data_IF_673889603824
#
_entry.id   IF_673889603824
#
_cell.length_a   1.000
_cell.length_b   1.000
_cell.length_c   1.000
_cell.angle_alpha   90.00
_cell.angle_beta   90.00
_cell.angle_gamma   90.00
#
_symmetry.space_group_name_H-M   'P 1'
#
loop_
_entity.id
_entity.type
_entity.pdbx_description
1 polymer ?
#
# COMPACT_ATOMS: atom_id res chain seq x y z
N UNK A 1 -14.88 62.01 -56.77
CA UNK A 1 -14.13 62.24 -55.55
C UNK A 1 -14.39 60.90 -54.25
N UNK A 2 -14.16 59.63 -54.11
CA UNK A 2 -14.98 58.80 -53.12
C UNK A 2 -14.58 59.09 -52.41
N UNK A 3 -15.10 59.17 -51.06
CA UNK A 3 -15.46 59.33 -49.31
C UNK A 3 -14.88 57.87 -49.48
N UNK A 4 -13.79 57.32 -48.52
CA UNK A 4 -13.48 56.31 -48.40
C UNK A 4 -14.17 56.54 -46.45
N UNK A 5 -14.63 55.09 -46.36
CA UNK A 5 -15.24 55.33 -44.80
C UNK A 5 -13.95 54.57 -44.10
N UNK A 6 -13.82 55.13 -43.06
CA UNK A 6 -13.07 54.32 -42.15
C UNK A 6 -13.17 53.33 -41.55
N UNK A 7 -12.50 51.99 -41.87
CA UNK A 7 -12.61 50.80 -41.49
C UNK A 7 -13.14 51.18 -39.89
N UNK A 8 -14.21 50.13 -39.18
CA UNK A 8 -14.69 49.96 -38.10
C UNK A 8 -13.47 49.41 -37.57
N UNK A 9 -12.34 50.25 -36.48
CA UNK A 9 -11.67 49.65 -35.59
C UNK A 9 -12.27 48.79 -34.64
N UNK A 10 -12.06 47.39 -34.92
CA UNK A 10 -12.59 46.43 -34.15
C UNK A 10 -12.36 46.61 -32.41
N UNK A 11 -13.57 47.23 -31.84
CA UNK A 11 -13.27 47.09 -30.28
C UNK A 11 -13.32 46.10 -29.79
N UNK A 12 -11.76 45.12 -29.82
CA UNK A 12 -11.89 44.59 -28.84
C UNK A 12 -12.50 44.86 -27.14
N UNK A 13 -13.61 44.34 -26.97
CA UNK A 13 -14.46 44.52 -25.85
C UNK A 13 -13.92 43.95 -24.44
N UNK A 14 -13.05 44.61 -24.08
CA UNK A 14 -12.03 44.53 -22.98
C UNK A 14 -13.44 44.03 -21.92
N UNK A 15 -12.95 43.48 -21.55
CA UNK A 15 -13.64 42.97 -20.20
C UNK A 15 -12.60 42.68 -19.04
N UNK A 16 -12.22 43.26 -18.80
CA UNK A 16 -10.99 43.85 -17.89
C UNK A 16 -11.92 42.98 -16.63
N UNK A 17 -12.61 42.75 -16.34
CA UNK A 17 -13.10 42.18 -14.97
C UNK A 17 -12.43 41.08 -15.19
N UNK A 18 -13.69 40.20 -16.25
CA UNK A 18 -13.35 38.58 -16.65
C UNK A 18 -11.50 38.28 -16.52
N UNK A 19 -11.47 39.14 -17.31
CA UNK A 19 -9.61 38.57 -17.59
C UNK A 19 -9.16 38.80 -16.06
N UNK A 20 -9.34 39.33 -15.35
CA UNK A 20 -8.15 39.50 -13.70
C UNK A 20 -8.88 38.84 -12.97
N UNK A 21 -10.13 38.12 -13.34
CA UNK A 21 -10.67 36.99 -12.27
C UNK A 21 -10.47 35.83 -12.36
N UNK A 22 -10.15 35.30 -13.95
CA UNK A 22 -9.39 34.36 -14.90
C UNK A 22 -8.26 34.11 -14.59
N UNK A 23 -7.72 34.86 -14.41
CA UNK A 23 -6.05 34.99 -14.30
C UNK A 23 -5.56 34.74 -12.94
N UNK A 24 -6.96 35.45 -12.01
CA UNK A 24 -6.40 35.13 -9.83
C UNK A 24 -7.02 33.42 -10.37
N UNK A 25 -7.70 32.93 -11.21
CA UNK A 25 -8.41 31.38 -10.31
C UNK A 25 -7.23 30.56 -11.03
N UNK A 26 -6.60 31.13 -12.55
CA UNK A 26 -5.95 30.22 -13.33
C UNK A 26 -4.47 30.50 -12.08
N UNK A 27 -3.35 31.22 -11.73
CA UNK A 27 -3.07 31.19 -10.27
C UNK A 27 -3.04 30.22 -9.42
N UNK A 28 -4.14 30.73 -9.06
CA UNK A 28 -4.11 29.97 -7.63
C UNK A 28 -4.68 28.01 -8.02
N UNK A 29 -5.23 27.89 -9.37
CA UNK A 29 -5.23 26.52 -9.74
C UNK A 29 -4.12 25.89 -9.42
N UNK A 30 -3.09 26.60 -10.54
CA UNK A 30 -1.72 25.98 -10.93
C UNK A 30 -1.22 25.85 -9.60
N UNK A 31 -1.15 26.91 -8.27
CA UNK A 31 -0.77 26.41 -7.32
C UNK A 31 -1.30 25.29 -6.18
N UNK A 32 -2.30 24.97 -6.66
CA UNK A 32 -2.80 23.93 -6.03
C UNK A 32 -2.47 22.35 -6.88
N UNK A 33 -2.76 22.55 -8.08
CA UNK A 33 -2.00 21.29 -8.79
C UNK A 33 -1.05 21.38 -8.34
N UNK A 34 0.49 21.99 -8.82
CA UNK A 34 1.54 21.59 -8.09
C UNK A 34 1.41 21.14 -6.83
N UNK A 35 0.74 21.90 -5.75
CA UNK A 35 1.22 20.72 -4.78
C UNK A 35 0.19 19.42 -4.39
N UNK A 36 -0.91 19.28 -4.90
CA UNK A 36 -0.97 17.88 -5.53
C UNK A 36 -0.26 17.38 -6.14
N UNK A 37 0.40 17.54 -6.97
CA UNK A 37 1.39 16.81 -7.86
C UNK A 37 2.68 16.15 -6.35
N UNK A 38 3.17 17.13 -5.94
CA UNK A 38 4.18 17.15 -5.12
C UNK A 38 3.68 15.81 -3.81
N UNK A 39 1.86 16.15 -2.75
CA UNK A 39 1.92 15.17 -2.42
C UNK A 39 1.55 13.86 -2.60
N UNK A 40 1.27 13.68 -4.04
CA UNK A 40 0.68 12.31 -4.50
C UNK A 40 2.34 11.86 -4.61
N UNK A 41 3.71 12.69 -4.97
CA UNK A 41 4.89 11.71 -5.31
C UNK A 41 5.58 11.60 -3.68
N UNK A 42 5.15 12.12 -2.77
CA UNK A 42 5.61 12.04 -1.13
C UNK A 42 4.72 10.19 -1.09
N UNK A 43 3.70 10.30 -1.10
CA UNK A 43 2.93 9.34 -0.50
C UNK A 43 3.12 8.11 -1.58
N UNK A 44 3.35 8.47 -2.90
CA UNK A 44 4.19 7.20 -3.77
C UNK A 44 5.41 6.67 -2.82
N UNK A 45 6.38 7.80 -2.49
CA UNK A 45 7.70 7.23 -2.24
C UNK A 45 7.59 6.35 -0.77
N UNK A 46 6.69 6.74 0.01
CA UNK A 46 5.91 6.36 1.06
C UNK A 46 5.71 4.73 0.82
N UNK A 47 4.74 4.56 0.36
CA UNK A 47 4.04 3.64 -0.51
C UNK A 47 5.35 2.38 -1.29
N UNK A 48 6.06 3.15 -1.66
CA UNK A 48 6.80 2.27 -2.16
C UNK A 48 7.99 1.84 -1.30
N UNK A 49 8.45 2.26 0.20
CA UNK A 49 9.54 2.32 1.35
C UNK A 49 8.21 1.03 2.29
N UNK A 50 7.12 1.03 2.37
CA UNK A 50 6.21 0.30 3.04
C UNK A 50 6.29 -0.94 2.32
N UNK A 51 5.85 -1.06 1.08
CA UNK A 51 6.28 -2.79 0.58
C UNK A 51 7.32 -3.21 0.62
N UNK A 52 8.34 -2.21 -0.14
CA UNK A 52 9.75 -3.02 0.16
C UNK A 52 9.82 -3.88 1.52
N UNK A 53 9.56 -2.98 2.74
CA UNK A 53 9.57 -3.50 3.71
C UNK A 53 8.48 -4.55 3.75
N UNK A 54 7.25 -4.88 3.67
CA UNK A 54 6.31 -5.89 3.19
C UNK A 54 7.16 -7.10 2.92
N UNK A 55 7.50 -6.70 1.64
CA UNK A 55 8.10 -7.48 0.59
C UNK A 55 9.49 -8.50 1.53
N UNK A 56 10.14 -7.70 2.25
CA UNK A 56 11.54 -8.30 2.81
C UNK A 56 10.94 -9.08 3.80
N UNK A 57 10.10 -8.69 4.55
CA UNK A 57 9.36 -9.74 5.91
C UNK A 57 8.68 -10.69 5.46
N UNK A 58 8.08 -10.82 3.86
CA UNK A 58 7.50 -11.89 3.40
C UNK A 58 8.75 -12.95 3.23
N UNK A 59 10.14 -12.43 2.98
CA UNK A 59 11.15 -13.53 2.48
C UNK A 59 12.08 -14.11 3.86
N UNK A 60 11.76 -13.28 4.79
CA UNK A 60 12.28 -13.69 5.92
C UNK A 60 11.42 -14.81 6.56
N UNK A 61 10.23 -14.43 6.80
CA UNK A 61 9.10 -15.39 7.12
C UNK A 61 9.10 -16.37 6.39
N UNK A 62 9.26 -16.29 4.67
CA UNK A 62 9.49 -17.48 4.36
C UNK A 62 10.55 -18.67 4.42
N UNK A 63 11.70 -17.81 4.82
CA UNK A 63 13.42 -18.69 4.83
C UNK A 63 12.66 -19.10 6.37
N UNK A 64 12.06 -18.55 7.67
CA UNK A 64 11.75 -19.01 9.07
C UNK A 64 10.54 -20.28 8.41
N UNK A 65 9.73 -20.32 7.92
CA UNK A 65 9.12 -20.95 7.63
C UNK A 65 9.61 -22.61 7.05
N UNK A 66 10.60 -22.30 6.16
CA UNK A 66 11.40 -23.55 5.77
C UNK A 66 12.42 -24.27 6.39
N UNK A 67 13.03 -23.02 7.39
CA UNK A 67 13.40 -23.70 8.35
C UNK A 67 12.66 -24.43 9.75
N UNK A 68 11.30 -24.30 9.40
CA UNK A 68 10.76 -25.13 10.47
C UNK A 68 10.33 -26.43 9.87
N UNK A 69 10.16 -26.37 8.28
CA UNK A 69 9.83 -27.53 7.53
C UNK A 69 11.26 -28.61 7.49
N UNK A 70 12.40 -28.29 7.57
CA UNK A 70 13.72 -28.96 7.37
C UNK A 70 13.29 -29.67 8.84
N UNK A 71 12.93 -28.43 9.85
CA UNK A 71 13.73 -29.40 11.36
C UNK A 71 12.75 -30.33 11.40
N UNK A 72 11.37 -30.43 10.94
CA UNK A 72 10.46 -31.31 11.13
C UNK A 72 10.85 -32.18 10.68
N UNK A 73 11.66 -32.23 8.77
CA UNK A 73 11.83 -33.57 8.60
C UNK A 73 13.06 -34.13 9.01
N UNK A 74 13.64 -33.72 9.53
CA UNK A 74 14.68 -34.23 10.37
C UNK A 74 14.25 -35.04 11.77
N UNK A 75 13.35 -34.33 12.16
CA UNK A 75 12.55 -35.46 13.63
C UNK A 75 11.79 -36.22 12.98
N UNK A 76 11.24 -36.03 11.74
CA UNK A 76 10.10 -37.47 11.11
C UNK A 76 11.22 -38.43 11.28
N UNK A 77 12.30 -38.33 10.63
CA UNK A 77 12.85 -39.57 10.01
C UNK A 77 13.84 -39.80 10.89
N UNK A 78 13.76 -39.39 12.18
CA UNK A 78 14.15 -39.94 13.65
C UNK A 78 13.58 -40.73 14.47
N UNK A 79 11.93 -39.87 14.33
CA UNK A 79 11.10 -40.74 14.85
C UNK A 79 10.83 -41.60 14.24
N UNK A 80 10.99 -41.87 12.91
CA UNK A 80 10.34 -42.97 11.92
C UNK A 80 11.46 -44.14 12.60
N UNK A 81 12.56 -44.14 12.61
CA UNK A 81 13.47 -44.72 12.90
C UNK A 81 13.26 -45.52 14.54
N UNK A 82 13.20 -44.35 15.58
CA UNK A 82 12.61 -45.01 17.15
C UNK A 82 11.05 -46.27 16.86
N UNK A 83 10.36 -45.25 16.18
CA UNK A 83 9.09 -46.43 16.06
C UNK A 83 9.18 -47.99 15.45
N UNK A 84 10.04 -48.25 14.51
CA UNK A 84 10.60 -49.42 13.75
C UNK A 84 11.32 -49.83 15.04
N UNK A 85 12.41 -49.35 15.59
CA UNK A 85 13.34 -50.23 16.76
C UNK A 85 12.17 -50.29 17.97
N UNK A 86 11.17 -49.41 18.38
CA UNK A 86 10.35 -50.02 19.65
C UNK A 86 9.34 -51.30 18.77
N UNK A 87 8.57 -51.41 17.38
CA UNK A 87 8.20 -52.12 16.88
C UNK A 87 8.98 -53.61 16.48
N UNK A 88 10.15 -53.44 16.99
CA UNK A 88 11.39 -54.70 16.44
C UNK A 88 11.01 -55.51 18.14
N UNK A 89 11.14 -54.11 19.31
CA UNK A 89 11.08 -54.72 20.45
C UNK A 89 12.82 -54.75 21.00
N UNK A 90 13.23 -53.80 19.86
CA UNK A 90 14.85 -53.32 20.18
C UNK A 90 14.94 -52.15 20.81
N UNK A 91 14.82 -52.32 22.39
CA UNK A 91 14.67 -51.39 23.42
C UNK A 91 16.44 -50.82 23.54
N UNK A 92 17.40 -51.12 22.87
CA UNK A 92 18.43 -50.40 22.74
C UNK A 92 18.91 -49.33 22.11
N UNK A 93 18.26 -50.18 20.74
CA UNK A 93 18.47 -49.01 19.80
C UNK A 93 17.19 -47.91 19.72
N UNK A 94 16.11 -48.08 20.62
CA UNK A 94 15.41 -47.07 20.74
C UNK A 94 15.70 -45.90 21.67
N UNK A 95 16.45 -45.80 23.04
CA UNK A 95 17.15 -45.35 23.80
C UNK A 95 17.92 -44.81 23.56
N UNK A 96 18.80 -45.25 22.46
CA UNK A 96 20.16 -44.82 21.66
C UNK A 96 19.69 -43.86 20.69
N UNK A 97 18.13 -44.09 19.61
CA UNK A 97 18.03 -42.95 18.99
C UNK A 97 17.03 -41.48 19.83
N UNK A 98 16.19 -42.05 21.05
CA UNK A 98 15.75 -40.71 21.80
C UNK A 98 16.74 -40.32 22.33
N UNK A 99 18.00 -40.50 22.65
CA UNK A 99 19.32 -39.74 23.17
C UNK A 99 19.84 -38.43 21.96
N UNK A 100 18.97 -38.87 20.92
CA UNK A 100 19.62 -38.07 19.45
C UNK A 100 18.46 -37.15 19.22
N UNK A 101 17.16 -37.10 19.76
CA UNK A 101 16.20 -36.41 19.54
C UNK A 101 16.19 -34.72 19.29
N UNK A 102 16.05 -34.01 18.90
CA UNK A 102 16.24 -32.56 18.79
C UNK A 102 15.85 -31.86 20.30
N UNK A 103 16.30 -30.93 20.75
CA UNK A 103 15.74 -30.27 21.73
C UNK A 103 14.34 -30.03 21.75
N UNK A 104 13.35 -29.21 21.01
CA UNK A 104 12.53 -29.00 20.41
C UNK A 104 11.04 -30.29 20.10
N UNK A 105 11.52 -31.28 19.49
CA UNK A 105 11.16 -32.65 19.51
C UNK A 105 10.80 -33.21 20.76
N UNK A 106 12.29 -33.59 21.25
CA UNK A 106 12.37 -34.26 23.02
C UNK A 106 11.10 -33.35 23.54
N UNK A 107 10.77 -32.41 23.73
CA UNK A 107 9.76 -31.36 24.62
C UNK A 107 8.39 -32.05 24.22
N UNK A 108 8.33 -32.13 22.95
CA UNK A 108 6.61 -32.91 22.82
C UNK A 108 6.56 -33.85 22.89
N UNK A 109 7.59 -34.94 22.49
CA UNK A 109 7.98 -36.61 22.67
C UNK A 109 7.22 -36.55 24.17
N UNK A 110 8.14 -35.87 24.97
CA UNK A 110 7.82 -36.47 26.69
C UNK A 110 6.54 -35.82 27.00
N UNK A 111 5.97 -34.61 26.23
CA UNK A 111 4.88 -34.53 26.54
C UNK A 111 3.94 -35.47 26.42
N UNK A 112 3.61 -35.62 24.95
CA UNK A 112 3.18 -36.80 24.30
C UNK A 112 2.98 -38.69 25.08
N UNK A 113 4.04 -39.07 25.39
CA UNK A 113 4.07 -39.94 26.44
C UNK A 113 3.93 -39.72 27.69
N UNK A 114 3.51 -38.62 28.37
CA UNK A 114 3.10 -38.48 29.82
C UNK A 114 1.77 -38.05 29.82
N UNK A 115 0.86 -37.59 28.67
CA UNK A 115 -0.41 -37.65 28.27
C UNK A 115 -0.69 -39.04 28.05
N UNK A 116 0.21 -40.08 27.84
CA UNK A 116 -0.41 -41.65 28.25
C UNK A 116 -0.52 -42.09 26.36
N UNK A 117 -0.04 -41.43 25.18
CA UNK A 117 -0.04 -41.63 23.89
C UNK A 117 -1.14 -41.25 23.30
N UNK A 118 -1.91 -40.40 23.70
CA UNK A 118 -3.56 -39.86 23.06
C UNK A 118 -3.51 -39.57 22.05
N UNK A 119 -2.56 -38.61 21.93
CA UNK A 119 -2.18 -38.10 20.56
C UNK A 119 -1.67 -38.96 19.03
N UNK A 120 -1.82 -38.92 18.43
CA UNK A 120 -1.24 -39.73 17.07
C UNK A 120 0.15 -40.15 17.15
N UNK A 121 0.76 -38.83 17.35
CA UNK A 121 2.16 -39.08 17.48
C UNK A 121 2.66 -37.27 18.13
N UNK A 122 3.75 -37.64 18.75
CA UNK A 122 4.43 -36.06 18.99
C UNK A 122 4.17 -34.96 18.31
N UNK A 123 4.01 -35.00 17.39
CA UNK A 123 4.10 -34.11 15.78
C UNK A 123 2.74 -33.06 16.20
N UNK A 124 1.73 -33.87 16.93
CA UNK A 124 0.36 -33.32 17.40
C UNK A 124 0.45 -32.57 18.15
N UNK A 125 1.52 -32.67 19.25
CA UNK A 125 1.36 -32.06 20.38
C UNK A 125 1.54 -30.33 20.45
N UNK A 126 0.65 -29.73 21.09
CA UNK A 126 1.18 -27.83 20.97
C UNK A 126 2.13 -27.81 21.50
N UNK A 127 2.92 -28.74 21.65
CA UNK A 127 4.26 -28.36 22.75
C UNK A 127 5.66 -28.52 21.37
N UNK A 128 5.23 -29.12 20.31
CA UNK A 128 5.90 -29.50 19.20
C UNK A 128 6.49 -28.38 18.75
N UNK A 129 7.22 -27.04 18.90
CA UNK A 129 7.33 -25.90 17.59
C UNK A 129 8.56 -26.08 17.70
N UNK A 130 9.00 -26.19 16.15
CA UNK A 130 10.25 -26.54 15.80
C UNK A 130 11.04 -25.20 15.12
N UNK A 131 12.08 -24.67 15.31
CA UNK A 131 12.59 -23.68 15.10
C UNK A 131 12.27 -22.91 13.70
N UNK A 132 12.06 -21.68 13.99
CA UNK A 132 11.15 -20.49 12.93
C UNK A 132 9.86 -20.63 12.86
N UNK A 133 9.46 -21.45 13.41
CA UNK A 133 8.12 -21.21 13.50
C UNK A 133 7.30 -19.85 13.87
N UNK A 134 8.18 -19.60 15.16
CA UNK A 134 7.40 -18.41 16.02
C UNK A 134 8.65 -17.24 15.17
N UNK A 135 9.54 -17.28 14.57
CA UNK A 135 10.05 -16.47 13.91
C UNK A 135 9.31 -16.24 12.50
N UNK A 136 8.24 -16.98 12.26
CA UNK A 136 7.67 -16.92 10.93
C UNK A 136 6.28 -16.28 10.87
N UNK A 137 5.80 -16.59 12.24
CA UNK A 137 4.74 -15.88 12.27
C UNK A 137 5.02 -14.51 12.82
N UNK A 138 5.97 -14.29 13.53
CA UNK A 138 6.36 -12.74 13.87
C UNK A 138 6.54 -11.74 12.34
N UNK A 139 7.31 -12.08 11.48
CA UNK A 139 7.85 -11.43 10.22
C UNK A 139 6.49 -11.49 9.71
N UNK A 140 5.70 -12.70 9.17
CA UNK A 140 4.21 -12.86 8.50
C UNK A 140 3.48 -11.54 9.13
N UNK A 141 3.45 -11.14 10.49
CA UNK A 141 3.06 -10.21 11.35
C UNK A 141 3.19 -9.26 10.28
N UNK A 142 4.56 -8.45 10.87
CA UNK A 142 5.13 -7.69 10.16
C UNK A 142 5.05 -7.17 8.71
N UNK A 143 5.05 -8.36 7.71
CA UNK A 143 4.45 -8.29 6.91
C UNK A 143 3.14 -7.44 6.33
N UNK A 144 1.99 -7.90 7.05
CA UNK A 144 0.72 -8.02 6.82
C UNK A 144 0.43 -6.80 7.01
N UNK A 145 0.82 -6.04 8.61
CA UNK A 145 1.16 -4.05 9.13
C UNK A 145 1.78 -3.52 7.88
N UNK A 146 2.65 -3.88 7.20
CA UNK A 146 3.43 -3.04 6.44
C UNK A 146 2.64 -2.60 4.87
N UNK A 147 2.11 -3.99 4.97
CA UNK A 147 1.60 -4.06 3.43
C UNK A 147 -0.16 -3.19 3.87
N UNK A 148 -0.68 -3.48 5.20
CA UNK A 148 -1.90 -2.80 5.16
C UNK A 148 -1.71 -1.08 5.04
N UNK A 149 -0.36 -0.49 5.56
CA UNK A 149 0.21 0.73 5.43
C UNK A 149 0.50 1.53 4.41
N UNK A 150 1.07 0.53 3.25
CA UNK A 150 1.50 0.77 2.14
C UNK A 150 -0.21 0.99 1.50
N UNK A 151 -0.93 0.26 1.76
CA UNK A 151 -2.42 0.39 0.96
C UNK A 151 -3.06 1.66 1.59
N UNK A 152 -3.17 2.40 2.51
CA UNK A 152 -3.34 3.60 3.10
C UNK A 152 -2.79 4.44 2.33
N UNK A 153 -1.86 4.65 2.19
CA UNK A 153 -0.85 5.22 1.55
C UNK A 153 -0.73 5.41 0.17
N UNK A 154 -1.27 4.46 -0.58
CA UNK A 154 -1.86 4.68 -2.44
C UNK A 154 -3.10 5.05 -2.26
N UNK A 155 -4.01 5.10 -1.42
CA UNK A 155 -5.28 5.90 -0.94
C UNK A 155 -4.96 7.59 -0.92
N UNK A 156 -3.97 7.95 -0.32
CA UNK A 156 -3.84 8.77 0.28
C UNK A 156 -3.13 9.40 -1.19
N UNK A 157 -1.83 8.68 -1.48
CA UNK A 157 -1.45 9.26 -2.95
C UNK A 157 -2.58 9.79 -4.01
N UNK A 158 -3.15 8.81 -4.13
CA UNK A 158 -4.57 8.29 -5.36
C UNK A 158 -5.44 9.79 -5.16
N UNK A 159 -5.80 9.84 -4.37
CA UNK A 159 -6.55 11.01 -3.97
C UNK A 159 -6.10 12.58 -4.07
N UNK A 160 -4.85 12.34 -3.89
CA UNK A 160 -3.79 13.50 -4.53
C UNK A 160 -3.95 13.61 -6.17
N UNK A 161 -3.66 12.46 -6.73
CA UNK A 161 -3.64 12.45 -8.15
C UNK A 161 -4.90 12.79 -8.83
N UNK A 162 -6.03 12.55 -8.13
CA UNK A 162 -7.44 12.78 -8.69
C UNK A 162 -7.85 14.05 -8.63
N UNK A 163 -7.16 14.81 -7.55
CA UNK A 163 -7.79 16.41 -7.18
C UNK A 163 -6.79 17.57 -8.59
N UNK A 164 -5.13 16.69 -9.08
CA UNK A 164 -4.77 17.08 -9.86
C UNK A 164 -5.34 17.32 -11.13
N UNK A 165 -6.04 15.97 -11.50
CA UNK A 165 -6.95 16.31 -12.90
C UNK A 165 -7.60 16.79 -12.62
N UNK A 166 -8.56 17.15 -11.51
CA UNK A 166 -9.61 18.03 -11.39
C UNK A 166 -9.60 19.84 -11.60
N UNK A 167 -8.36 20.15 -11.17
CA UNK A 167 -7.66 21.27 -11.03
C UNK A 167 -6.98 21.97 -12.68
N UNK A 168 -6.54 20.34 -12.85
CA UNK A 168 -6.22 20.97 -14.91
C UNK A 168 -7.60 20.78 -15.53
N UNK A 169 -8.61 19.99 -15.25
CA UNK A 169 -9.60 20.71 -15.74
C UNK A 169 -10.22 22.06 -15.20
N UNK A 170 -10.33 22.56 -14.75
CA UNK A 170 -10.50 24.13 -14.14
C UNK A 170 -9.56 24.89 -14.57
N UNK A 171 -8.08 24.84 -14.72
CA UNK A 171 -7.57 25.31 -15.68
C UNK A 171 -7.93 25.73 -16.83
N UNK A 172 -7.93 24.46 -17.74
CA UNK A 172 -8.48 24.55 -19.20
C UNK A 172 -9.98 24.80 -19.71
N UNK A 173 -10.63 24.71 -18.58
CA UNK A 173 -12.21 25.71 -18.70
C UNK A 173 -11.91 27.47 -18.74
N UNK A 174 -11.22 27.53 -17.33
CA UNK A 174 -10.81 29.32 -17.43
C UNK A 174 -10.38 29.85 -18.59
N UNK A 175 -8.82 29.04 -18.90
CA UNK A 175 -8.61 29.27 -20.35
C UNK A 175 -9.22 29.84 -21.57
N UNK A 176 -10.37 28.70 -21.19
CA UNK A 176 -11.40 28.57 -22.41
C UNK A 176 -11.81 29.62 -22.47
N UNK A 177 -12.65 30.10 -21.43
CA UNK A 177 -13.68 31.38 -20.87
C UNK A 177 -13.00 32.79 -21.25
N UNK A 178 -11.48 32.65 -21.86
CA UNK A 178 -10.56 33.93 -21.94
C UNK A 178 -10.91 34.24 -23.55
N UNK A 179 -10.88 33.23 -24.28
CA UNK A 179 -11.00 33.03 -26.07
C UNK A 179 -12.35 33.83 -26.30
N UNK A 180 -12.51 34.41 -27.45
CA UNK A 180 -13.33 34.98 -28.13
C UNK A 180 -14.53 34.29 -28.18
N UNK A 181 -15.29 34.14 -26.76
CA UNK A 181 -16.40 33.14 -27.44
C UNK A 181 -17.43 34.03 -27.14
N UNK A 182 -18.88 33.80 -27.73
CA UNK A 182 -20.14 34.39 -26.77
C UNK A 182 -19.90 34.28 -25.42
N UNK A 183 -20.60 35.73 -25.11
CA UNK A 183 -20.47 36.00 -23.34
C UNK A 183 -21.48 34.97 -22.26
N UNK A 184 -22.67 34.44 -23.04
CA UNK A 184 -22.96 33.81 -21.92
C UNK A 184 -22.38 32.15 -21.71
N UNK A 185 -21.68 31.89 -22.78
CA UNK A 185 -20.70 30.97 -22.54
C UNK A 185 -19.60 30.91 -21.99
N UNK A 186 -18.56 32.03 -21.65
CA UNK A 186 -17.60 32.51 -20.97
C UNK A 186 -18.10 32.56 -19.32
N UNK A 187 -18.89 33.03 -19.14
CA UNK A 187 -19.72 32.83 -17.88
C UNK A 187 -19.96 31.89 -17.32
N UNK A 188 -20.65 30.82 -17.82
CA UNK A 188 -20.68 29.29 -17.80
C UNK A 188 -19.73 28.72 -17.68
N UNK A 189 -18.42 28.44 -18.62
CA UNK A 189 -17.33 27.88 -17.98
C UNK A 189 -17.00 28.80 -16.96
N UNK A 190 -16.79 30.20 -16.83
CA UNK A 190 -16.14 30.18 -15.42
C UNK A 190 -16.75 30.34 -14.00
N UNK A 191 -18.32 30.33 -14.62
CA UNK A 191 -18.87 29.66 -13.01
C UNK A 191 -18.74 28.14 -12.72
N UNK A 192 -18.60 27.00 -13.74
CA UNK A 192 -18.43 25.80 -14.07
C UNK A 192 -17.12 25.54 -13.07
N UNK A 193 -16.08 25.93 -13.94
CA UNK A 193 -14.57 26.55 -13.51
C UNK A 193 -14.71 26.48 -11.74
N UNK A 194 -15.42 27.56 -11.12
CA UNK A 194 -15.31 27.92 -10.29
C UNK A 194 -16.33 27.47 -8.92
N UNK A 195 -16.77 26.23 -9.25
CA UNK A 195 -17.73 25.52 -8.39
C UNK A 195 -17.08 24.62 -8.28
N UNK A 196 -15.80 23.80 -9.14
CA UNK A 196 -15.34 22.70 -9.17
C UNK A 196 -14.00 22.94 -8.10
N UNK A 197 -13.66 24.42 -8.86
CA UNK A 197 -12.46 24.72 -7.60
C UNK A 197 -12.64 24.63 -6.40
N UNK A 198 -13.98 25.45 -5.74
CA UNK A 198 -13.93 25.95 -4.30
C UNK A 198 -14.13 24.24 -3.85
N UNK A 199 -15.17 23.59 -4.89
CA UNK A 199 -15.44 21.82 -4.29
C UNK A 199 -13.49 20.99 -4.19
N UNK A 200 -13.30 21.31 -5.05
CA UNK A 200 -12.42 20.49 -4.87
C UNK A 200 -10.61 21.26 -4.03
N UNK A 201 -11.19 22.42 -3.81
CA UNK A 201 -9.95 23.27 -2.42
C UNK A 201 -10.74 22.54 -0.86
N UNK A 202 -11.80 22.50 -0.59
CA UNK A 202 -12.87 22.21 -0.09
C UNK A 202 -12.79 20.70 0.27
N UNK A 203 -12.27 19.65 -0.66
CA UNK A 203 -11.89 18.38 -0.41
C UNK A 203 -10.54 18.34 -0.46
N UNK A 204 -9.65 19.09 -1.07
CA UNK A 204 -7.95 19.22 -0.31
C UNK A 204 -7.91 19.84 1.00
N UNK A 205 -8.39 20.37 1.61
CA UNK A 205 -8.40 20.92 3.05
C UNK A 205 -8.82 19.47 4.05
N UNK A 206 -9.54 18.47 3.74
CA UNK A 206 -10.04 17.33 4.30
C UNK A 206 -8.12 15.90 4.14
N UNK A 207 -7.95 15.97 3.35
CA UNK A 207 -6.36 15.37 2.85
C UNK A 207 -5.57 15.44 4.34
N UNK A 208 -5.25 14.39 4.32
CA UNK A 208 -3.47 14.10 4.95
C UNK A 208 -2.57 14.93 4.42
N UNK A 209 -2.21 16.03 4.54
CA UNK A 209 -0.80 16.55 4.47
C UNK A 209 0.53 15.71 5.29
N UNK A 210 1.66 15.38 3.86
CA UNK A 210 3.07 15.37 4.61
C UNK A 210 3.87 16.50 3.81
N UNK A 211 4.72 17.01 5.10
CA UNK A 211 5.99 17.52 4.50
C UNK A 211 7.38 17.36 4.52
#
# INVERSE_FOLDING_TARGET
MAATKPAPVSRWRHRPFIEIVAVAMLSVTAILTAWCGFQSAKWSGERAIAFAEASAARVEASDADSQAREARVVDLIIYAEWVTATAEGDTALADQIEARFTPHFRIAFDAWQTDGEVEPGPFAMAEYVPPGTEESAERTAVADERFAQALEDTERGDNYSLLTVLFALVLFLTAMAQRDIHHVAAWMMLGLAGVIAVSGFVVLLTFPMRF
#
